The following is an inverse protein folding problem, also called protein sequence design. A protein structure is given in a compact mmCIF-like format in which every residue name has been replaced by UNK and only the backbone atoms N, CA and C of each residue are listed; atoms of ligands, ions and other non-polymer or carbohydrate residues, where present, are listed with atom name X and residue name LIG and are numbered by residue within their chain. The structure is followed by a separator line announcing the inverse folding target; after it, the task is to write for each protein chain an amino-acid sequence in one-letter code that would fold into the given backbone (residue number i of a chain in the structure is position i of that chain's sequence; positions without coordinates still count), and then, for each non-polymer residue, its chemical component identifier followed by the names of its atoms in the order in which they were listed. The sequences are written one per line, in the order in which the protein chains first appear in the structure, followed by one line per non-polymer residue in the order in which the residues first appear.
data_IF_410425037448
#
_entry.id   IF_410425037448
#
_cell.length_a   1.000
_cell.length_b   1.000
_cell.length_c   1.000
_cell.angle_alpha   90.00
_cell.angle_beta   90.00
_cell.angle_gamma   90.00
#
_symmetry.space_group_name_H-M   'P 1'
#
loop_
_entity.id
_entity.type
_entity.pdbx_description
1 polymer ?
#
# COMPACT_ATOMS: atom_id res chain seq x y z
N UNK A 1 -25.46 -53.85 48.33
CA UNK A 1 -24.19 -55.21 46.92
C UNK A 1 -25.16 -54.39 45.86
N UNK A 2 -26.36 -54.77 45.61
CA UNK A 2 -27.10 -54.40 44.51
C UNK A 2 -26.97 -53.11 43.58
N UNK A 3 -26.60 -51.66 44.24
CA UNK A 3 -26.45 -50.98 44.28
C UNK A 3 -24.74 -50.59 43.08
N UNK A 4 -24.39 -51.34 43.52
CA UNK A 4 -22.66 -51.26 43.54
C UNK A 4 -22.25 -51.79 42.21
N UNK A 5 -23.52 -53.20 42.05
CA UNK A 5 -23.13 -53.64 40.67
C UNK A 5 -24.24 -53.03 39.50
N UNK A 6 -24.91 -52.24 39.75
CA UNK A 6 -25.51 -51.40 38.85
C UNK A 6 -24.57 -50.56 38.29
N UNK A 7 -23.97 -49.33 39.18
CA UNK A 7 -22.91 -48.51 39.39
C UNK A 7 -21.77 -48.76 38.03
N UNK A 8 -21.15 -50.08 38.23
CA UNK A 8 -20.21 -50.59 37.46
C UNK A 8 -20.84 -51.06 36.46
N UNK A 9 -22.24 -51.79 36.25
CA UNK A 9 -22.46 -51.81 34.84
C UNK A 9 -22.49 -50.08 33.72
N UNK A 10 -23.04 -49.63 34.48
CA UNK A 10 -23.09 -48.02 34.02
C UNK A 10 -22.05 -47.65 33.81
N UNK A 11 -20.65 -47.53 34.40
CA UNK A 11 -19.65 -46.93 34.09
C UNK A 11 -18.98 -48.16 32.86
N UNK A 12 -19.52 -49.18 32.46
CA UNK A 12 -18.93 -50.31 31.40
C UNK A 12 -20.01 -49.78 30.39
N UNK A 13 -21.10 -49.59 30.55
CA UNK A 13 -22.32 -48.86 29.53
C UNK A 13 -20.83 -47.57 28.76
N UNK A 14 -20.97 -46.71 29.91
CA UNK A 14 -20.38 -45.23 29.42
C UNK A 14 -18.72 -45.75 28.74
N UNK A 15 -17.90 -46.34 29.71
CA UNK A 15 -16.90 -46.74 28.49
C UNK A 15 -16.80 -47.25 27.47
N UNK A 16 -17.96 -48.35 27.00
CA UNK A 16 -17.94 -49.04 25.84
C UNK A 16 -18.51 -48.19 24.73
N UNK A 17 -19.43 -47.22 25.14
CA UNK A 17 -19.83 -45.96 23.97
C UNK A 17 -18.44 -45.08 24.14
N UNK A 18 -17.99 -44.54 24.60
CA UNK A 18 -16.73 -43.76 24.28
C UNK A 18 -16.23 -44.33 23.26
N UNK A 19 -15.47 -46.02 23.56
CA UNK A 19 -14.63 -46.29 22.25
C UNK A 19 -15.82 -46.52 21.71
N UNK A 20 -16.81 -46.60 20.92
CA UNK A 20 -17.60 -46.98 20.14
C UNK A 20 -17.22 -45.64 18.87
N UNK A 21 -17.45 -44.30 20.23
CA UNK A 21 -17.28 -43.07 19.07
C UNK A 21 -16.41 -42.66 19.10
N UNK A 22 -15.18 -43.17 19.67
CA UNK A 22 -13.55 -43.29 19.02
C UNK A 22 -13.57 -43.72 17.79
N UNK A 23 -14.00 -45.19 17.60
CA UNK A 23 -14.45 -45.86 16.52
C UNK A 23 -14.94 -45.42 15.41
N UNK A 24 -15.75 -44.49 15.73
CA UNK A 24 -16.80 -44.25 14.30
C UNK A 24 -16.22 -43.00 13.99
N UNK A 25 -15.11 -42.16 14.84
CA UNK A 25 -15.14 -41.19 14.14
C UNK A 25 -13.41 -41.53 13.42
N UNK A 26 -12.75 -42.66 14.11
CA UNK A 26 -11.78 -43.12 12.83
C UNK A 26 -12.37 -43.48 11.86
N UNK A 27 -13.28 -44.41 11.87
CA UNK A 27 -13.77 -44.90 10.73
C UNK A 27 -14.89 -43.56 9.55
N UNK A 28 -14.81 -42.71 10.29
CA UNK A 28 -15.21 -41.91 9.07
C UNK A 28 -13.96 -40.88 8.45
N UNK A 29 -13.25 -40.97 9.08
CA UNK A 29 -12.19 -40.26 8.90
C UNK A 29 -10.95 -41.19 7.66
N UNK A 30 -11.34 -42.83 7.94
CA UNK A 30 -10.90 -43.15 6.62
C UNK A 30 -11.64 -43.29 5.90
N UNK A 31 -12.95 -43.39 5.79
CA UNK A 31 -13.73 -43.08 4.74
C UNK A 31 -13.82 -41.65 3.64
N UNK A 32 -13.34 -40.84 4.24
CA UNK A 32 -13.26 -39.20 3.95
C UNK A 32 -11.55 -39.56 3.17
N UNK A 33 -10.76 -40.43 3.52
CA UNK A 33 -9.28 -40.15 3.18
C UNK A 33 -9.48 -41.15 1.63
N UNK A 34 -10.35 -42.56 1.61
CA UNK A 34 -10.75 -43.69 0.53
C UNK A 34 -11.16 -42.89 -0.50
N UNK A 35 -12.50 -41.59 -0.08
CA UNK A 35 -12.91 -41.22 -0.90
C UNK A 35 -12.13 -40.09 -2.10
N UNK A 36 -11.58 -39.39 -1.35
CA UNK A 36 -10.64 -38.43 -1.49
C UNK A 36 -9.54 -39.04 -2.40
N UNK A 37 -8.84 -40.31 -2.50
CA UNK A 37 -7.95 -41.35 -2.65
C UNK A 37 -8.22 -42.12 -4.11
N UNK A 38 -9.38 -42.33 -4.55
CA UNK A 38 -10.04 -43.06 -5.53
C UNK A 38 -10.48 -42.05 -6.23
N UNK A 39 -10.63 -40.75 -6.11
CA UNK A 39 -11.37 -39.59 -7.18
C UNK A 39 -9.90 -38.70 -7.88
N UNK A 40 -9.11 -38.42 -6.90
CA UNK A 40 -7.38 -37.84 -7.19
C UNK A 40 -6.41 -39.58 -8.50
N UNK A 41 -6.38 -40.81 -8.02
CA UNK A 41 -6.12 -41.41 -9.01
C UNK A 41 -6.88 -41.21 -10.35
N UNK A 42 -8.10 -41.73 -10.49
CA UNK A 42 -8.47 -41.78 -11.58
C UNK A 42 -8.73 -40.49 -12.39
N UNK A 43 -8.83 -39.38 -11.87
CA UNK A 43 -8.82 -37.96 -12.57
C UNK A 43 -7.28 -37.10 -12.70
N UNK A 44 -6.20 -37.88 -12.05
CA UNK A 44 -4.49 -37.96 -12.42
C UNK A 44 -4.27 -38.32 -13.83
N UNK A 45 -4.81 -39.59 -13.63
CA UNK A 45 -4.59 -40.66 -15.16
C UNK A 45 -5.23 -40.35 -16.85
N UNK A 46 -6.84 -39.43 -16.25
CA UNK A 46 -6.90 -39.14 -17.06
C UNK A 46 -7.10 -37.49 -17.64
N UNK A 47 -6.31 -36.90 -16.80
CA UNK A 47 -5.88 -35.32 -16.50
C UNK A 47 -4.30 -35.41 -17.68
N UNK A 48 -3.63 -36.60 -17.50
CA UNK A 48 -2.29 -36.99 -17.84
C UNK A 48 -2.29 -37.37 -19.12
N UNK A 49 -3.48 -38.49 -19.48
CA UNK A 49 -4.24 -38.63 -20.80
C UNK A 49 -4.14 -37.74 -21.97
N UNK A 50 -5.27 -36.65 -21.08
CA UNK A 50 -6.10 -35.49 -21.95
C UNK A 50 -4.52 -34.29 -22.05
N UNK A 51 -3.66 -34.35 -21.07
CA UNK A 51 -2.49 -33.24 -21.49
C UNK A 51 -1.69 -33.69 -22.28
N UNK A 52 -1.22 -35.31 -22.48
CA UNK A 52 -0.53 -36.17 -23.56
C UNK A 52 -1.43 -35.75 -24.90
N UNK A 53 -2.53 -35.92 -25.00
CA UNK A 53 -3.07 -35.48 -26.03
C UNK A 53 -3.40 -34.09 -26.57
N UNK A 54 -4.07 -32.45 -25.47
CA UNK A 54 -3.94 -31.54 -24.98
C UNK A 54 -2.25 -30.95 -25.61
N UNK A 55 -1.40 -31.53 -25.67
CA UNK A 55 0.61 -31.09 -26.03
C UNK A 55 0.85 -31.45 -27.24
N UNK A 56 -0.12 -32.96 -27.90
CA UNK A 56 0.26 -33.14 -29.00
C UNK A 56 -0.60 -32.44 -30.27
N UNK A 57 -2.10 -31.67 -30.07
CA UNK A 57 -2.03 -30.18 -30.19
C UNK A 57 -1.72 -29.38 -30.31
N UNK A 58 -1.73 -28.61 -28.76
CA UNK A 58 -1.08 -27.48 -29.01
C UNK A 58 0.57 -27.41 -29.07
N UNK A 59 0.99 -28.16 -29.59
CA UNK A 59 2.40 -28.05 -30.62
C UNK A 59 2.00 -26.83 -32.20
N UNK A 60 0.62 -27.30 -32.40
CA UNK A 60 0.46 -27.12 -33.65
C UNK A 60 -0.82 -26.02 -33.73
N UNK A 61 -0.73 -25.23 -32.93
CA UNK A 61 -1.84 -24.01 -32.51
C UNK A 61 -1.20 -23.04 -31.31
N UNK A 62 -0.69 -21.75 -31.12
CA UNK A 62 0.14 -21.03 -30.58
C UNK A 62 -1.35 -20.00 -30.22
N UNK A 63 -1.42 -20.58 -28.91
CA UNK A 63 -2.59 -19.73 -28.15
C UNK A 63 -2.13 -20.24 -26.58
N UNK A 64 -2.23 -18.90 -26.24
CA UNK A 64 -1.58 -18.96 -24.66
C UNK A 64 -2.70 -18.96 -24.20
N UNK A 65 -2.59 -19.53 -22.51
CA UNK A 65 -3.92 -19.23 -21.60
C UNK A 65 -3.91 -18.21 -21.34
N UNK A 66 -5.61 -17.89 -22.02
CA UNK A 66 -6.00 -16.64 -21.05
C UNK A 66 -6.46 -16.48 -20.03
N UNK A 67 -5.76 -16.33 -19.14
CA UNK A 67 -6.50 -15.43 -17.54
C UNK A 67 -7.30 -15.14 -17.31
N UNK A 68 -8.19 -15.91 -16.26
CA UNK A 68 -9.99 -15.71 -16.42
C UNK A 68 -9.69 -14.63 -15.00
N UNK A 69 -9.77 -13.16 -15.10
CA UNK A 69 -9.61 -12.50 -13.90
C UNK A 69 -11.04 -12.33 -12.90
N UNK A 70 -10.92 -13.02 -11.90
CA UNK A 70 -12.15 -13.02 -10.74
C UNK A 70 -12.91 -11.49 -10.61
N UNK A 71 -13.86 -11.49 -10.30
CA UNK A 71 -15.04 -10.57 -11.40
C UNK A 71 -14.88 -9.12 -10.20
N UNK A 72 -13.82 -8.28 -10.84
CA UNK A 72 -15.10 -6.70 -10.80
C UNK A 72 -14.07 -5.37 -10.28
N UNK A 73 -12.57 -5.82 -10.55
CA UNK A 73 -11.96 -4.46 -10.53
C UNK A 73 -12.22 -3.16 -10.18
N UNK A 74 -13.90 -3.05 -11.33
CA UNK A 74 -15.07 -2.26 -11.99
C UNK A 74 -15.50 -2.20 -10.71
N UNK A 75 -15.89 -3.03 -10.18
CA UNK A 75 -17.12 -2.71 -9.04
C UNK A 75 -16.64 -2.14 -7.53
N UNK A 76 -15.31 -2.25 -7.23
CA UNK A 76 -14.76 -1.79 -6.32
C UNK A 76 -14.19 -0.62 -5.94
N UNK A 77 -14.16 0.28 -7.04
CA UNK A 77 -13.86 1.24 -7.35
C UNK A 77 -15.14 2.32 -7.16
N UNK A 78 -16.32 1.57 -8.05
CA UNK A 78 -17.46 2.04 -8.09
C UNK A 78 -18.64 2.10 -6.43
N UNK A 79 -17.84 1.24 -5.66
CA UNK A 79 -18.24 1.01 -4.03
C UNK A 79 -17.84 2.45 -3.54
N UNK A 80 -16.79 2.53 -3.71
CA UNK A 80 -15.96 3.61 -3.12
C UNK A 80 -16.40 5.24 -3.66
N UNK A 81 -16.50 5.21 -5.19
CA UNK A 81 -16.64 6.53 -5.36
C UNK A 81 -18.25 6.71 -5.13
N UNK A 82 -19.20 5.86 -4.99
CA UNK A 82 -20.49 6.29 -4.43
C UNK A 82 -20.68 6.61 -3.02
N UNK A 83 -19.69 5.81 -2.29
CA UNK A 83 -19.70 6.46 -0.40
C UNK A 83 -19.53 8.10 -0.66
N UNK A 84 -17.98 8.69 -1.38
CA UNK A 84 -17.54 9.27 -1.45
C UNK A 84 -17.34 10.32 -2.53
N UNK A 85 -18.49 10.13 -4.10
CA UNK A 85 -19.06 11.38 -4.52
C UNK A 85 -17.79 11.77 -5.22
N UNK A 86 -17.17 10.72 -6.35
CA UNK A 86 -15.83 11.13 -7.13
C UNK A 86 -16.67 11.43 -8.34
N UNK A 87 -16.14 12.51 -8.87
CA UNK A 87 -16.05 13.01 -10.46
C UNK A 87 -14.36 13.20 -10.84
N UNK A 88 -14.57 12.84 -11.99
CA UNK A 88 -13.53 12.42 -12.79
C UNK A 88 -13.74 13.50 -13.98
N UNK A 89 -12.50 14.25 -14.27
CA UNK A 89 -12.89 14.78 -15.09
C UNK A 89 -11.43 15.15 -16.45
N UNK A 90 -11.35 15.48 -17.87
CA UNK A 90 -10.77 15.26 -19.15
C UNK A 90 -9.51 16.04 -19.02
N UNK A 91 -9.79 17.27 -17.44
CA UNK A 91 -8.53 18.02 -17.32
C UNK A 91 -7.60 17.88 -16.31
N UNK A 92 -8.15 16.99 -15.31
CA UNK A 92 -7.50 16.35 -14.36
C UNK A 92 -5.95 15.35 -14.74
N UNK A 93 -5.87 15.20 -13.55
CA UNK A 93 -3.92 14.45 -14.23
C UNK A 93 -4.49 12.95 -14.35
N UNK A 94 -3.62 12.17 -15.66
CA UNK A 94 -3.70 10.67 -16.11
C UNK A 94 -3.32 10.23 -15.20
N UNK A 95 -4.30 9.55 -14.66
CA UNK A 95 -4.19 7.87 -13.98
C UNK A 95 -4.86 6.66 -14.74
N UNK A 96 -4.14 5.71 -14.49
CA UNK A 96 -4.38 4.54 -15.42
C UNK A 96 -3.49 3.27 -14.77
N UNK A 97 -4.77 2.86 -13.98
CA UNK A 97 -4.47 1.41 -13.23
C UNK A 97 -4.16 0.15 -14.09
N UNK A 98 -3.03 -0.67 -13.83
CA UNK A 98 -2.79 -1.70 -14.44
C UNK A 98 -3.67 -2.74 -14.31
N UNK A 99 -4.52 -3.70 -14.67
CA UNK A 99 -5.12 -4.48 -14.66
C UNK A 99 -4.36 -6.07 -15.28
N UNK A 100 -4.13 -5.57 -16.60
CA UNK A 100 -3.56 -7.32 -17.15
C UNK A 100 -2.36 -6.50 -17.70
N UNK A 101 -0.98 -7.37 -18.03
CA UNK A 101 0.02 -7.53 -18.90
C UNK A 101 0.57 -8.47 -19.33
N UNK A 102 0.47 -8.13 -20.65
CA UNK A 102 1.02 -8.76 -22.05
C UNK A 102 2.48 -8.78 -22.60
N UNK A 103 3.68 -9.35 -22.37
CA UNK A 103 4.83 -9.54 -23.16
C UNK A 103 4.87 -9.73 -24.61
N UNK A 104 5.11 -8.59 -25.56
CA UNK A 104 5.21 -8.91 -27.29
C UNK A 104 6.77 -9.09 -27.17
N UNK A 105 6.90 -10.39 -27.75
CA UNK A 105 8.47 -10.27 -27.84
C UNK A 105 9.07 -9.62 -29.12
N UNK A 106 9.98 -8.73 -28.58
CA UNK A 106 10.97 -7.96 -29.18
C UNK A 106 10.31 -6.11 -29.72
N UNK A 107 8.89 -5.86 -29.28
CA UNK A 107 8.60 -4.75 -29.00
C UNK A 107 8.47 -4.24 -27.77
N UNK A 108 8.15 -4.81 -26.46
CA UNK A 108 8.44 -4.76 -25.08
C UNK A 108 7.18 -5.13 -24.31
N UNK A 109 6.80 -4.71 -23.38
CA UNK A 109 5.40 -5.09 -22.62
C UNK A 109 4.14 -4.17 -22.84
N UNK A 110 2.90 -4.45 -23.19
CA UNK A 110 1.62 -4.26 -23.36
C UNK A 110 0.57 -4.05 -21.67
N UNK A 111 0.58 -3.09 -21.40
CA UNK A 111 -0.63 -3.06 -20.23
C UNK A 111 -1.50 -2.73 -20.67
N UNK A 112 -2.73 -3.33 -19.99
CA UNK A 112 -4.17 -3.00 -20.61
C UNK A 112 -5.05 -2.05 -19.22
N UNK A 113 -5.86 -1.18 -18.98
CA UNK A 113 -6.64 -0.56 -18.29
C UNK A 113 -7.84 0.56 -18.45
N UNK A 114 -8.09 0.57 -18.02
CA UNK A 114 -8.91 1.62 -17.67
C UNK A 114 -8.32 2.86 -17.08
N UNK A 115 -8.00 3.83 -17.81
CA UNK A 115 -8.05 5.25 -17.82
C UNK A 115 -9.14 5.75 -16.70
N UNK A 116 -8.51 6.40 -15.65
CA UNK A 116 -9.88 7.14 -14.61
C UNK A 116 -9.51 8.23 -14.52
N UNK A 117 -8.39 9.46 -14.78
CA UNK A 117 -8.77 10.78 -14.78
C UNK A 117 -7.67 10.84 -16.22
N UNK A 118 -8.10 12.30 -16.60
CA UNK A 118 -6.79 12.51 -17.80
C UNK A 118 -6.87 11.89 -18.71
N UNK A 119 -5.64 12.28 -19.49
CA UNK A 119 -5.43 12.53 -21.09
C UNK A 119 -3.84 11.38 -20.91
N UNK A 120 -3.72 10.82 -22.27
CA UNK A 120 -2.50 10.43 -22.25
C UNK A 120 -2.39 10.34 -23.77
N UNK A 121 -1.32 10.47 -24.42
CA UNK A 121 -0.84 10.34 -25.85
C UNK A 121 0.10 9.78 -26.38
N UNK A 122 0.19 9.34 -26.94
CA UNK A 122 1.39 8.44 -27.80
C UNK A 122 3.09 9.52 -27.99
N UNK A 123 3.81 9.46 -27.41
CA UNK A 123 5.45 10.14 -26.93
C UNK A 123 5.18 10.72 -25.63
N UNK A 124 3.81 10.60 -24.80
CA UNK A 124 3.88 11.45 -23.27
C UNK A 124 4.91 10.41 -22.51
N UNK A 125 5.84 11.09 -21.66
CA UNK A 125 6.24 10.26 -20.37
C UNK A 125 5.52 9.96 -19.01
N UNK A 126 4.99 8.91 -18.83
CA UNK A 126 4.45 8.84 -17.44
C UNK A 126 5.44 8.11 -16.73
N UNK A 127 4.81 7.94 -15.13
CA UNK A 127 5.51 7.47 -14.31
C UNK A 127 5.00 6.41 -13.88
N UNK A 128 5.55 4.50 -13.77
CA UNK A 128 4.89 3.52 -13.33
C UNK A 128 5.35 3.58 -11.32
N UNK A 129 3.96 3.45 -10.94
CA UNK A 129 4.27 3.74 -9.33
C UNK A 129 3.56 2.20 -9.25
N UNK A 130 4.44 1.96 -7.99
CA UNK A 130 3.57 0.54 -6.92
C UNK A 130 4.80 -0.14 -6.34
N UNK A 131 4.86 -1.12 -5.56
CA UNK A 131 5.57 -1.81 -4.75
C UNK A 131 6.83 -1.44 -4.42
N UNK A 132 7.17 -0.12 -4.60
CA UNK A 132 8.57 0.66 -4.84
C UNK A 132 8.52 1.94 -3.99
N UNK A 133 9.61 2.59 -4.02
CA UNK A 133 9.73 3.83 -3.49
C UNK A 133 10.31 4.41 -5.09
N UNK A 134 10.91 3.82 -5.55
CA UNK A 134 12.01 3.83 -6.93
C UNK A 134 10.32 4.18 -7.98
N UNK A 135 10.29 5.45 -8.46
CA UNK A 135 9.60 5.51 -9.44
C UNK A 135 10.45 5.42 -10.85
N UNK A 136 10.09 4.58 -11.88
CA UNK A 136 10.06 4.78 -13.09
C UNK A 136 9.28 5.45 -14.04
N UNK A 137 10.20 6.19 -14.62
CA UNK A 137 9.62 6.89 -16.39
C UNK A 137 9.58 5.95 -17.14
N UNK A 138 8.29 6.15 -18.20
CA UNK A 138 7.86 5.21 -19.05
C UNK A 138 7.39 6.10 -19.97
N UNK A 139 7.96 5.97 -21.46
CA UNK A 139 7.91 6.38 -22.69
C UNK A 139 6.59 5.87 -23.46
N UNK A 140 5.56 6.26 -23.61
CA UNK A 140 4.13 5.81 -23.85
C UNK A 140 4.71 5.64 -25.89
N UNK A 141 4.74 4.25 -26.04
CA UNK A 141 5.16 3.76 -27.47
C UNK A 141 3.84 3.99 -28.18
N UNK A 142 3.06 3.50 -28.28
CA UNK A 142 1.39 3.31 -28.47
C UNK A 142 0.41 2.78 -27.86
N UNK A 143 -0.72 3.34 -28.22
CA UNK A 143 -2.06 3.08 -27.45
C UNK A 143 -3.00 2.48 -28.86
N UNK A 144 -3.66 1.31 -28.30
CA UNK A 144 -4.74 0.67 -29.05
C UNK A 144 -6.07 1.08 -27.95
N UNK A 145 -7.48 1.01 -28.92
CA UNK A 145 -8.14 1.45 -28.36
C UNK A 145 -9.04 0.37 -29.24
N UNK A 146 -9.79 -0.21 -28.80
CA UNK A 146 -11.00 -0.91 -29.58
C UNK A 146 -10.33 -1.77 -31.26
N UNK A 147 -8.96 -2.17 -30.47
CA UNK A 147 -8.72 -3.13 -31.75
C UNK A 147 -7.47 -2.04 -33.10
N UNK A 148 -7.61 -1.41 -32.73
CA UNK A 148 -6.90 0.04 -33.73
C UNK A 148 -6.11 1.11 -32.66
N UNK A 149 -5.04 1.19 -33.52
CA UNK A 149 -4.49 2.60 -33.31
C UNK A 149 -4.57 3.97 -32.56
N UNK A 150 -4.41 4.48 -31.87
CA UNK A 150 -4.76 5.85 -31.26
C UNK A 150 -3.83 6.61 -30.74
N UNK A 151 -4.03 7.77 -31.95
CA UNK A 151 -3.03 8.68 -31.01
C UNK A 151 -3.10 9.35 -29.33
N UNK A 152 -4.30 9.09 -29.09
CA UNK A 152 -4.67 9.94 -27.64
C UNK A 152 -5.73 8.81 -26.90
N UNK A 153 -5.94 9.34 -26.02
CA UNK A 153 -6.70 8.23 -25.26
C UNK A 153 -7.11 9.02 -24.08
N UNK A 154 -8.73 9.26 -23.83
CA UNK A 154 -9.09 9.63 -22.15
C UNK A 154 -9.90 9.34 -21.15
N UNK A 155 -10.28 9.85 -20.41
CA UNK A 155 -11.30 9.47 -18.82
C UNK A 155 -11.90 8.14 -19.82
N UNK A 156 -12.58 7.20 -19.00
CA UNK A 156 -13.44 5.97 -18.94
C UNK A 156 -12.50 5.16 -20.47
N UNK A 157 -11.86 5.28 -21.03
CA UNK A 157 -11.48 4.49 -22.51
C UNK A 157 -10.88 3.16 -22.01
N UNK A 158 -10.97 1.85 -22.14
CA UNK A 158 -10.01 1.01 -21.71
C UNK A 158 -8.77 0.67 -23.10
N UNK A 159 -7.95 0.93 -22.73
CA UNK A 159 -6.70 0.47 -23.95
C UNK A 159 -5.60 -0.08 -23.45
N UNK A 160 -5.02 -0.70 -24.14
CA UNK A 160 -3.76 -0.77 -23.96
C UNK A 160 -2.41 -0.08 -25.10
N UNK A 161 -1.47 -0.58 -23.68
CA UNK A 161 -0.34 0.65 -23.73
C UNK A 161 0.77 0.45 -23.74
N UNK A 162 1.80 0.41 -24.82
CA UNK A 162 2.68 -0.39 -25.72
C UNK A 162 3.89 0.78 -24.44
N UNK A 163 4.74 0.02 -23.47
CA UNK A 163 5.81 0.04 -22.82
C UNK A 163 6.90 -0.36 -23.78
N UNK A 164 7.70 0.88 -24.21
CA UNK A 164 8.86 0.44 -24.41
C UNK A 164 10.29 0.00 -23.53
N UNK A 165 11.30 -0.78 -24.33
CA UNK A 165 12.12 -1.22 -22.80
C UNK A 165 11.98 -1.74 -21.34
N UNK A 166 10.75 -2.01 -21.40
CA UNK A 166 10.04 -2.63 -20.09
C UNK A 166 9.80 -4.38 -20.65
N UNK A 167 10.50 -5.28 -20.02
CA UNK A 167 9.59 -6.48 -19.73
C UNK A 167 8.71 -6.84 -19.19
N UNK A 168 8.36 -7.92 -19.07
CA UNK A 168 7.02 -8.91 -18.06
C UNK A 168 7.25 -8.60 -16.67
N UNK A 169 8.80 -8.38 -16.34
CA UNK A 169 9.49 -8.96 -14.97
C UNK A 169 8.86 -7.94 -14.61
N UNK A 170 9.65 -6.32 -15.25
CA UNK A 170 9.21 -5.21 -14.93
C UNK A 170 8.01 -4.25 -14.42
N UNK A 171 6.86 -4.80 -14.73
CA UNK A 171 5.57 -4.55 -14.37
C UNK A 171 5.04 -5.45 -13.74
N UNK A 172 3.86 -5.05 -12.87
CA UNK A 172 2.79 -5.81 -12.11
C UNK A 172 1.23 -5.49 -11.70
N UNK A 173 0.18 -5.94 -12.18
CA UNK A 173 -1.06 -5.28 -11.59
C UNK A 173 -0.66 -5.12 -10.05
N UNK A 174 -1.66 -3.89 -10.08
CA UNK A 174 -1.69 -3.61 -9.00
C UNK A 174 -0.67 -2.21 -9.05
N UNK A 175 0.30 -2.00 -9.84
CA UNK A 175 0.91 -0.88 -10.54
C UNK A 175 0.01 0.38 -11.00
N UNK A 176 -0.04 1.56 -11.48
CA UNK A 176 -0.32 2.12 -12.13
C UNK A 176 0.43 3.20 -13.06
N UNK A 177 0.24 3.64 -13.98
CA UNK A 177 0.64 4.53 -14.95
C UNK A 177 -0.04 6.04 -14.26
N UNK A 178 0.53 7.00 -14.02
CA UNK A 178 0.34 8.07 -13.76
C UNK A 178 1.31 9.21 -14.34
N UNK A 179 0.33 10.76 -14.38
CA UNK A 179 1.33 11.83 -14.45
C UNK A 179 2.56 12.24 -13.89
N UNK A 180 3.61 12.73 -13.85
CA UNK A 180 4.51 12.81 -13.07
C UNK A 180 4.10 13.32 -11.85
N UNK A 181 4.50 12.93 -10.82
CA UNK A 181 4.22 13.59 -9.62
C UNK A 181 3.21 13.96 -8.88
N UNK A 182 1.85 12.80 -9.69
CA UNK A 182 0.50 12.89 -9.28
C UNK A 182 0.20 11.99 -7.90
N UNK A 183 0.77 10.64 -8.23
CA UNK A 183 0.60 9.57 -7.40
C UNK A 183 2.21 9.07 -6.76
N UNK A 184 2.42 8.71 -5.36
CA UNK A 184 3.46 7.93 -4.70
C UNK A 184 2.60 6.78 -4.00
N UNK A 185 4.25 5.79 -3.74
CA UNK A 185 3.61 4.60 -3.47
C UNK A 185 3.65 4.75 -1.96
N UNK A 186 3.09 4.21 -1.20
CA UNK A 186 2.88 4.03 0.37
C UNK A 186 2.28 3.13 0.54
N UNK A 187 2.63 2.58 2.02
CA UNK A 187 2.39 1.42 3.37
C UNK A 187 1.57 1.68 4.49
N UNK A 188 1.73 3.35 4.48
CA UNK A 188 1.31 3.50 5.83
C UNK A 188 0.53 4.92 5.47
N UNK A 189 -0.88 5.12 6.09
CA UNK A 189 -1.64 6.44 5.67
C UNK A 189 -2.73 6.91 7.19
N UNK A 190 -3.23 7.97 6.96
CA UNK A 190 -4.41 7.96 7.77
C UNK A 190 -5.23 8.11 6.79
N UNK A 191 -6.57 7.90 7.01
CA UNK A 191 -7.80 7.81 6.21
C UNK A 191 -9.00 8.15 7.44
N UNK A 192 -10.54 8.37 6.49
CA UNK A 192 -11.58 8.28 6.97
C UNK A 192 -11.85 7.05 6.33
N UNK A 193 -12.90 6.63 7.27
CA UNK A 193 -13.40 5.03 7.08
C UNK A 193 -14.78 4.89 7.63
N UNK A 194 -15.84 4.67 6.76
CA UNK A 194 -17.01 4.35 7.24
C UNK A 194 -17.67 2.93 6.52
N UNK A 195 -18.13 2.38 7.79
CA UNK A 195 -19.11 1.46 7.50
C UNK A 195 -19.75 0.95 6.70
N UNK A 196 -19.98 -0.43 6.19
CA UNK A 196 -20.86 -1.12 5.61
C UNK A 196 -22.18 -1.20 6.54
N UNK A 197 -23.76 -1.18 5.86
CA UNK A 197 -24.89 -1.41 7.24
C UNK A 197 -24.11 -3.02 7.22
N UNK A 198 -24.39 -2.93 8.30
CA UNK A 198 -24.39 -4.42 8.85
C UNK A 198 -23.30 -4.74 10.16
N UNK A 199 -21.82 -4.14 9.57
CA UNK A 199 -20.34 -4.21 10.22
C UNK A 199 -19.81 -3.17 11.28
N UNK A 200 -21.03 -2.18 11.39
CA UNK A 200 -20.49 -1.19 12.53
C UNK A 200 -19.97 -1.27 14.30
N UNK A 201 -20.40 -2.94 14.22
CA UNK A 201 -19.70 -3.69 15.84
C UNK A 201 -18.69 -3.44 15.57
N UNK A 202 -17.55 -3.62 14.36
CA UNK A 202 -16.27 -4.00 14.36
C UNK A 202 -15.32 -2.28 14.60
N UNK A 203 -16.40 -1.04 14.93
CA UNK A 203 -15.59 0.01 14.66
C UNK A 203 -15.22 -0.39 16.30
N UNK A 204 -15.63 -1.11 17.39
CA UNK A 204 -15.60 -1.16 18.84
C UNK A 204 -14.36 -1.99 18.92
N UNK A 205 -13.62 -2.62 18.20
CA UNK A 205 -12.01 -2.65 18.04
C UNK A 205 -11.45 -1.43 18.02
N UNK A 206 -10.27 -1.91 18.61
CA UNK A 206 -9.00 -0.78 18.73
C UNK A 206 -8.29 -1.21 17.88
N UNK A 207 -8.64 -2.30 16.95
CA UNK A 207 -7.66 -2.82 15.68
C UNK A 207 -7.95 -3.77 14.94
N UNK A 208 -8.41 -3.63 13.79
CA UNK A 208 -8.99 -4.65 12.45
C UNK A 208 -8.29 -5.28 11.59
N UNK A 209 -7.81 -6.19 10.86
CA UNK A 209 -7.10 -6.67 10.10
C UNK A 209 -7.83 -7.64 8.78
N UNK A 210 -7.58 -6.89 7.66
CA UNK A 210 -8.25 -6.88 6.50
C UNK A 210 -7.37 -7.22 5.20
N UNK A 211 -7.83 -6.90 4.31
CA UNK A 211 -7.27 -6.66 2.87
C UNK A 211 -7.93 -5.61 2.59
N UNK A 212 -7.39 -4.46 2.32
CA UNK A 212 -7.21 -3.55 1.69
C UNK A 212 -7.22 -3.04 0.29
N UNK A 213 -8.23 -2.62 -0.24
CA UNK A 213 -8.24 -2.60 -2.10
C UNK A 213 -7.96 -1.49 -2.82
N UNK A 214 -6.95 -1.34 -3.23
CA UNK A 214 -6.54 -0.10 -3.79
C UNK A 214 -6.31 -0.11 -5.96
N UNK A 215 -7.38 0.30 -6.46
CA UNK A 215 -7.45 0.13 -7.61
C UNK A 215 -7.78 -1.60 -8.05
N UNK A 216 -6.43 -1.79 -8.64
CA UNK A 216 -6.80 -3.43 -9.20
C UNK A 216 -5.65 -4.36 -8.41
N UNK A 217 -5.13 -3.75 -7.17
CA UNK A 217 -4.28 -4.34 -5.81
C UNK A 217 -4.60 -4.40 -4.66
N UNK A 218 -4.76 -5.82 -4.11
CA UNK A 218 -4.60 -5.51 -2.24
C UNK A 218 -3.75 -6.05 -1.91
N UNK A 219 -4.07 -5.39 -0.35
CA UNK A 219 -2.81 -5.94 0.31
C UNK A 219 -3.11 -6.63 1.54
N UNK A 220 -2.58 -7.32 2.66
CA UNK A 220 -2.99 -7.57 4.21
C UNK A 220 -2.50 -5.72 4.91
N UNK A 221 -3.29 -5.51 5.75
CA UNK A 221 -3.71 -4.27 6.34
C UNK A 221 -3.97 -4.57 7.56
N UNK A 222 -3.70 -3.72 8.71
CA UNK A 222 -3.71 -3.56 9.96
C UNK A 222 -4.70 -1.96 9.95
N UNK A 223 -5.58 -1.70 10.73
CA UNK A 223 -6.62 -0.58 10.71
C UNK A 223 -6.57 -0.13 12.22
N UNK A 224 -5.80 0.68 12.56
CA UNK A 224 -6.41 1.43 13.88
C UNK A 224 -7.07 2.40 14.01
N UNK A 225 -8.12 2.58 14.73
CA UNK A 225 -8.68 3.41 15.09
C UNK A 225 -7.98 4.32 16.01
N UNK A 226 -8.43 5.82 15.53
CA UNK A 226 -7.93 7.05 15.98
C UNK A 226 -9.04 7.85 17.08
N UNK A 227 -9.33 7.33 18.06
CA UNK A 227 -10.69 7.67 18.76
C UNK A 227 -11.79 6.56 18.76
N UNK A 228 -12.60 6.61 19.83
CA UNK A 228 -13.88 5.63 20.07
C UNK A 228 -15.14 5.86 19.39
N UNK A 229 -15.54 7.22 18.68
CA UNK A 229 -16.84 7.60 17.88
C UNK A 229 -16.49 8.26 16.44
N UNK A 230 -17.74 7.85 15.84
CA UNK A 230 -17.52 8.39 14.48
C UNK A 230 -17.71 10.25 14.48
N UNK A 231 -17.26 10.70 13.54
CA UNK A 231 -17.16 12.47 13.17
C UNK A 231 -18.91 12.28 13.01
N UNK A 232 -19.18 13.60 13.29
CA UNK A 232 -20.28 14.38 13.25
C UNK A 232 -21.02 13.53 11.77
N UNK A 233 -20.27 13.18 10.82
CA UNK A 233 -20.44 12.70 9.54
C UNK A 233 -21.06 11.32 9.33
N UNK A 234 -20.20 10.52 10.37
CA UNK A 234 -20.42 9.09 10.58
C UNK A 234 -18.91 8.17 9.95
N UNK A 235 -18.30 9.18 9.85
CA UNK A 235 -16.43 8.84 9.49
C UNK A 235 -15.74 8.40 10.72
N UNK A 236 -15.05 7.24 10.68
CA UNK A 236 -14.19 7.15 11.40
C UNK A 236 -12.78 7.20 10.97
N UNK A 237 -11.66 7.85 11.80
CA UNK A 237 -10.31 8.50 11.53
C UNK A 237 -9.70 6.98 12.22
N UNK A 238 -8.86 6.36 10.96
CA UNK A 238 -7.96 5.18 11.08
C UNK A 238 -6.49 5.92 10.84
N UNK A 239 -5.38 4.51 11.13
CA UNK A 239 -4.10 4.84 10.84
C UNK A 239 -4.08 3.53 10.13
N UNK A 240 -4.06 3.14 9.08
CA UNK A 240 -3.42 1.78 8.28
C UNK A 240 -2.19 2.03 7.76
N UNK A 241 -1.96 0.83 7.90
CA UNK A 241 -0.39 -0.32 8.12
C UNK A 241 -0.61 -0.68 6.92
N UNK A 242 -0.19 -1.14 5.96
CA UNK A 242 -0.21 -2.51 4.68
C UNK A 242 1.32 -2.81 4.62
N UNK A 243 0.98 -4.51 4.58
CA UNK A 243 2.72 -4.95 4.04
C UNK A 243 2.79 -4.86 2.87
N UNK A 244 2.30 -3.87 1.58
CA UNK A 244 2.68 -3.82 0.46
C UNK A 244 2.48 -2.45 0.09
N UNK A 245 3.61 -1.56 -0.68
CA UNK A 245 3.51 0.08 -0.95
C UNK A 245 2.67 0.10 -1.97
N UNK A 246 1.50 0.10 -2.00
CA UNK A 246 0.59 0.87 -3.38
C UNK A 246 0.09 2.15 -3.47
N UNK A 247 0.07 2.55 -4.95
CA UNK A 247 -0.13 3.72 -5.35
C UNK A 247 -1.23 4.40 -4.61
N UNK A 248 -1.11 5.92 -4.12
CA UNK A 248 -2.35 6.59 -3.44
C UNK A 248 -1.55 8.38 -3.30
N UNK A 249 -2.64 8.74 -3.23
CA UNK A 249 -2.80 10.50 -3.07
C UNK A 249 -3.58 10.78 -2.19
N UNK A 250 -4.08 11.83 -1.45
CA UNK A 250 -4.80 12.72 -0.68
C UNK A 250 -6.27 12.46 -1.54
N UNK A 251 -7.38 11.74 -0.40
CA UNK A 251 -8.49 11.45 -1.75
C UNK A 251 -8.44 10.56 -2.57
N UNK A 252 -7.44 9.99 -2.27
CA UNK A 252 -7.65 8.47 -2.97
C UNK A 252 -8.51 7.39 -2.13
N UNK A 253 -9.37 6.60 -2.85
CA UNK A 253 -10.40 5.65 -2.43
C UNK A 253 -10.16 4.29 -2.30
N UNK A 254 -10.30 3.67 -1.17
CA UNK A 254 -10.14 2.19 -1.13
C UNK A 254 -11.41 1.66 -0.82
N UNK A 255 -11.78 0.14 -0.12
CA UNK A 255 -12.36 -0.63 0.48
C UNK A 255 -11.38 -1.75 0.99
N UNK A 256 -12.70 -2.09 2.11
CA UNK A 256 -11.93 -2.87 3.00
C UNK A 256 -12.47 -4.27 3.03
N UNK A 257 -12.19 -5.34 3.53
CA UNK A 257 -12.52 -6.99 3.64
C UNK A 257 -11.96 -7.16 4.44
N UNK A 258 -12.49 -8.37 5.30
CA UNK A 258 -12.10 -8.77 6.25
C UNK A 258 -11.46 -10.40 5.55
N UNK A 259 -10.68 -10.90 6.26
CA UNK A 259 -10.10 -12.13 5.96
C UNK A 259 -11.26 -13.46 5.58
N UNK A 260 -11.39 -14.00 4.65
CA UNK A 260 -12.27 -14.97 4.35
C UNK A 260 -13.88 -14.60 3.88
N UNK A 261 -13.95 -13.21 4.44
CA UNK A 261 -15.10 -12.88 3.33
C UNK A 261 -15.01 -12.07 2.34
N UNK A 262 -15.80 -12.90 1.50
CA UNK A 262 -15.60 -11.76 0.33
C UNK A 262 -16.49 -10.75 0.36
N UNK A 263 -17.08 -9.80 1.15
CA UNK A 263 -17.79 -8.60 0.84
C UNK A 263 -17.17 -7.78 1.39
N UNK A 264 -17.17 -6.41 1.21
CA UNK A 264 -16.86 -5.15 1.15
C UNK A 264 -17.39 -4.96 2.62
N UNK A 265 -16.39 -4.59 3.85
CA UNK A 265 -17.00 -3.80 5.05
C UNK A 265 -16.92 -2.57 5.42
N UNK A 266 -16.03 -2.02 4.40
CA UNK A 266 -15.88 -0.65 5.21
C UNK A 266 -15.20 -0.27 3.54
N UNK A 267 -15.53 1.46 3.60
CA UNK A 267 -14.79 2.38 2.77
C UNK A 267 -13.97 3.07 3.33
N UNK A 268 -12.69 3.53 2.70
CA UNK A 268 -12.35 4.39 3.16
C UNK A 268 -11.64 5.97 1.55
N UNK A 269 -11.60 6.63 2.72
CA UNK A 269 -10.62 7.53 1.89
C UNK A 269 -9.31 8.47 2.20
N UNK A 270 -8.21 8.41 2.02
CA UNK A 270 -7.10 8.72 2.26
C UNK A 270 -6.72 10.67 2.80
N UNK A 271 -6.36 10.53 3.62
CA UNK A 271 -6.13 12.14 3.99
C UNK A 271 -5.01 12.59 3.93
N UNK A 272 -4.06 11.51 4.34
CA UNK A 272 -2.84 11.61 4.34
C UNK A 272 -1.63 10.33 3.92
N UNK A 273 -0.91 10.73 2.95
CA UNK A 273 -0.58 9.45 2.72
C UNK A 273 0.91 9.60 3.26
N UNK A 274 1.61 8.06 3.41
CA UNK A 274 3.11 8.32 3.73
C UNK A 274 3.91 8.37 5.52
N UNK A 275 2.16 8.10 5.96
CA UNK A 275 2.27 8.51 8.08
C UNK A 275 3.40 7.93 8.28
N UNK A 276 4.55 8.15 8.62
CA UNK A 276 5.64 7.00 9.69
C UNK A 276 4.91 7.09 11.08
N UNK A 277 4.86 5.53 11.54
CA UNK A 277 4.49 5.72 12.81
C UNK A 277 5.58 5.28 13.47
N UNK A 278 5.62 6.36 14.54
CA UNK A 278 6.98 6.96 14.88
C UNK A 278 7.24 7.85 15.43
N UNK A 279 6.03 9.24 14.85
CA UNK A 279 6.44 10.74 15.87
C UNK A 279 4.63 10.38 16.39
N UNK A 280 4.84 11.19 17.82
CA UNK A 280 3.30 11.68 18.31
C UNK A 280 3.43 12.83 17.54
N UNK A 281 2.71 12.72 16.14
CA UNK A 281 2.05 14.16 15.60
C UNK A 281 0.68 13.38 15.87
N UNK A 282 -0.18 14.23 17.24
CA UNK A 282 -1.31 14.84 17.28
C UNK A 282 -2.27 15.45 16.28
N UNK A 283 -2.92 14.77 15.81
CA UNK A 283 -3.53 15.03 14.44
C UNK A 283 -4.78 15.31 15.60
N UNK A 284 -4.63 16.72 15.25
CA UNK A 284 -5.86 17.55 16.15
C UNK A 284 -7.33 17.03 15.88
N UNK A 285 -8.18 16.29 16.47
CA UNK A 285 -9.66 15.88 15.83
C UNK A 285 -10.82 16.80 15.65
N UNK A 286 -10.33 18.17 15.62
CA UNK A 286 -11.10 19.24 15.84
C UNK A 286 -10.93 20.34 14.91
N UNK A 287 -10.26 20.33 13.54
CA UNK A 287 -10.23 20.89 12.41
C UNK A 287 -11.56 20.87 12.36
N UNK A 288 -12.23 21.91 12.75
CA UNK A 288 -13.52 22.32 12.37
C UNK A 288 -13.59 23.15 10.94
N UNK A 289 -14.16 23.17 9.66
CA UNK A 289 -14.03 24.07 8.44
C UNK A 289 -15.10 25.50 9.33
N UNK A 290 -14.16 26.75 9.99
CA UNK A 290 -14.73 27.74 9.68
C UNK A 290 -13.90 28.63 8.59
N UNK A 291 -14.58 29.39 7.69
CA UNK A 291 -13.86 30.42 6.51
C UNK A 291 -13.92 31.34 6.99
N UNK A 292 -12.57 32.21 7.39
CA UNK A 292 -12.42 33.18 7.81
C UNK A 292 -12.99 34.44 6.70
N UNK A 293 -13.72 34.78 6.65
CA UNK A 293 -14.17 36.17 5.75
C UNK A 293 -13.68 37.33 5.63
N UNK A 294 -12.41 37.50 6.51
CA UNK A 294 -12.14 38.52 6.63
C UNK A 294 -10.46 38.40 6.55
N UNK A 295 -9.90 38.55 4.88
CA UNK A 295 -8.67 39.40 4.81
C UNK A 295 -8.73 39.24 3.41
N UNK A 296 -9.38 40.55 2.75
CA UNK A 296 -8.99 41.16 1.85
C UNK A 296 -8.73 42.34 2.61
N UNK A 297 -7.15 43.16 1.93
CA UNK A 297 -6.60 44.29 2.44
C UNK A 297 -5.40 43.85 3.12
N UNK A 298 -4.03 43.30 3.01
CA UNK A 298 -3.25 44.04 3.57
C UNK A 298 -2.30 43.24 3.02
N UNK A 299 -1.07 43.90 2.01
CA UNK A 299 0.06 43.71 1.51
C UNK A 299 0.82 42.92 1.87
N UNK A 300 1.72 42.03 1.35
CA UNK A 300 3.08 41.73 1.17
C UNK A 300 3.82 40.68 1.52
N UNK A 301 4.44 39.74 0.67
CA UNK A 301 6.14 39.15 0.82
C UNK A 301 6.00 37.97 0.93
N UNK A 302 6.06 36.77 0.13
CA UNK A 302 7.41 35.88 0.27
C UNK A 302 7.92 34.66 1.38
N UNK A 303 7.44 33.53 1.28
CA UNK A 303 8.03 32.35 2.27
C UNK A 303 8.21 31.62 1.41
N UNK A 304 9.90 31.86 0.72
CA UNK A 304 10.64 30.41 0.05
C UNK A 304 10.69 29.29 1.16
N UNK A 305 10.76 28.02 0.64
CA UNK A 305 11.04 26.77 1.34
C UNK A 305 12.16 26.64 2.06
N UNK A 306 12.77 27.33 2.54
CA UNK A 306 14.23 27.42 3.22
C UNK A 306 14.74 26.38 3.39
N UNK A 307 16.14 25.65 3.51
CA UNK A 307 16.87 24.28 3.26
C UNK A 307 18.02 24.88 4.27
N UNK A 308 17.80 24.29 5.36
CA UNK A 308 19.15 25.04 5.84
C UNK A 308 20.33 23.62 5.95
N UNK A 309 21.69 24.05 6.13
CA UNK A 309 22.81 23.42 6.47
C UNK A 309 23.39 23.81 8.08
N UNK A 310 23.87 23.11 8.41
CA UNK A 310 24.17 23.21 9.62
C UNK A 310 25.62 23.06 9.59
N UNK A 311 26.62 24.13 10.05
CA UNK A 311 27.83 23.74 10.14
C UNK A 311 28.94 24.17 11.26
N UNK A 312 29.47 23.29 11.69
CA UNK A 312 30.31 23.14 12.92
C UNK A 312 31.92 24.20 12.73
N UNK A 313 31.65 25.40 13.51
CA UNK A 313 32.59 26.50 13.53
C UNK A 313 33.92 26.33 14.71
N UNK A 314 33.53 25.70 15.72
CA UNK A 314 34.27 25.48 16.68
C UNK A 314 33.63 24.45 17.37
N UNK A 315 34.38 23.40 17.98
CA UNK A 315 34.33 21.82 18.69
C UNK A 315 34.34 22.38 20.18
N UNK A 316 35.18 23.53 20.84
CA UNK A 316 34.75 23.67 22.18
C UNK A 316 35.55 23.14 22.76
N UNK A 317 35.70 23.22 24.70
CA UNK A 317 36.72 22.70 25.55
C UNK A 317 36.57 21.45 25.68
N UNK A 318 34.99 21.03 25.47
CA UNK A 318 34.47 19.31 25.71
C UNK A 318 34.23 18.41 24.61
N UNK A 319 35.73 18.60 23.85
CA UNK A 319 35.68 17.61 22.07
C UNK A 319 35.39 16.06 22.47
N UNK A 320 35.72 15.24 23.45
CA UNK A 320 35.51 13.78 23.49
C UNK A 320 33.71 13.75 23.53
N UNK A 321 33.13 14.80 24.58
CA UNK A 321 31.64 14.54 24.42
C UNK A 321 30.94 14.98 22.89
N UNK A 322 31.27 16.11 21.95
CA UNK A 322 30.65 16.78 20.78
C UNK A 322 31.24 15.19 19.82
N UNK A 323 32.78 14.73 19.88
CA UNK A 323 32.62 13.19 19.13
C UNK A 323 31.60 12.27 19.63
N UNK A 324 31.18 11.88 20.47
CA UNK A 324 30.53 10.68 21.20
C UNK A 324 29.07 11.12 20.20
N UNK A 325 28.64 12.74 20.37
CA UNK A 325 27.43 13.45 19.80
C UNK A 325 27.18 13.01 18.42
N UNK A 326 28.06 13.71 17.38
CA UNK A 326 28.41 13.56 16.30
C UNK A 326 28.09 11.74 15.85
N UNK A 327 28.71 10.84 16.58
CA UNK A 327 28.89 9.86 16.18
C UNK A 327 27.39 8.69 16.18
N UNK A 328 26.57 9.21 17.68
CA UNK A 328 25.47 9.10 17.28
C UNK A 328 24.52 9.39 16.26
N UNK A 329 24.43 10.67 16.05
CA UNK A 329 23.76 11.25 15.19
C UNK A 329 24.33 11.07 13.79
N UNK A 330 25.12 10.82 13.34
CA UNK A 330 25.54 10.49 12.05
C UNK A 330 26.35 9.19 12.01
N UNK A 331 26.44 8.25 12.69
CA UNK A 331 26.83 7.23 12.67
C UNK A 331 28.19 6.70 12.29
N UNK A 332 28.90 7.63 12.31
CA UNK A 332 30.69 7.41 11.84
C UNK A 332 31.35 6.84 13.31
N UNK A 333 32.12 6.46 12.52
CA UNK A 333 33.58 5.45 13.18
C UNK A 333 33.97 6.32 14.49
N UNK A 334 35.02 6.03 14.93
CA UNK A 334 35.22 7.39 15.75
C UNK A 334 36.11 7.74 15.58
N UNK A 335 36.82 7.34 14.00
CA UNK A 335 38.24 7.83 13.62
C UNK A 335 37.81 9.09 12.63
N UNK A 336 36.45 8.78 11.97
CA UNK A 336 35.94 9.96 11.17
C UNK A 336 34.96 11.17 11.74
N UNK A 337 34.60 10.52 12.92
CA UNK A 337 34.18 11.41 13.79
C UNK A 337 35.07 12.50 14.24
N UNK A 338 36.22 12.09 14.27
CA UNK A 338 37.37 12.53 15.16
C UNK A 338 38.20 13.85 13.87
N UNK A 339 38.11 13.29 12.64
CA UNK A 339 38.73 13.82 11.45
C UNK A 339 37.16 15.43 11.32
N UNK A 340 36.28 14.83 11.46
CA UNK A 340 35.36 16.08 11.17
C UNK A 340 35.41 16.83 12.24
N UNK A 341 36.05 16.81 13.35
CA UNK A 341 36.43 18.12 14.56
C UNK A 341 37.84 17.98 14.29
N UNK A 342 38.56 17.93 14.01
CA UNK A 342 40.20 18.31 13.35
C UNK A 342 40.05 18.94 12.56
N UNK A 343 39.10 19.17 11.53
CA UNK A 343 38.85 19.49 10.41
C UNK A 343 38.05 20.92 10.05
N UNK A 344 37.75 21.97 11.63
CA UNK A 344 36.78 22.93 11.61
C UNK A 344 37.00 24.05 10.33
N UNK A 345 36.00 24.25 9.76
CA UNK A 345 34.92 24.25 9.90
C UNK A 345 34.36 23.19 8.84
N UNK A 346 33.53 22.26 9.52
CA UNK A 346 32.86 20.79 8.85
C UNK A 346 31.40 20.91 9.05
N UNK A 347 30.69 20.35 7.78
CA UNK A 347 29.32 20.14 7.41
C UNK A 347 29.11 19.39 8.39
N UNK A 348 28.11 19.58 9.34
CA UNK A 348 27.28 18.38 10.50
C UNK A 348 26.43 17.67 9.25
N UNK A 349 25.56 18.47 8.67
CA UNK A 349 24.38 18.14 7.72
C UNK A 349 23.84 19.14 6.75
N UNK A 350 22.99 18.53 5.61
CA UNK A 350 22.72 19.54 4.51
C UNK A 350 21.45 19.11 4.73
N UNK A 351 20.45 20.08 4.07
CA UNK A 351 19.04 19.72 4.17
C UNK A 351 17.99 19.46 5.45
N UNK A 352 18.64 20.01 6.57
CA UNK A 352 17.53 20.31 7.86
C UNK A 352 16.26 21.13 7.93
N UNK A 353 15.92 20.82 8.20
CA UNK A 353 14.63 21.66 8.54
C UNK A 353 14.70 22.73 9.64
N UNK A 354 13.92 23.99 9.51
CA UNK A 354 14.42 25.18 10.60
C UNK A 354 14.56 24.77 11.93
N UNK A 355 13.43 23.54 12.07
CA UNK A 355 13.29 23.22 13.98
C UNK A 355 13.75 22.54 14.33
N UNK A 356 14.66 21.29 13.15
CA UNK A 356 15.68 20.12 13.60
C UNK A 356 17.35 20.68 13.65
N UNK A 357 17.36 21.71 12.88
CA UNK A 357 18.36 22.69 12.92
C UNK A 357 18.91 23.40 14.31
N UNK A 358 17.48 23.96 14.95
CA UNK A 358 17.32 24.52 16.25
C UNK A 358 17.96 23.79 17.18
N UNK A 359 17.24 22.01 17.03
CA UNK A 359 16.97 21.62 17.87
C UNK A 359 18.97 20.81 18.27
N UNK A 360 19.44 20.78 17.23
CA UNK A 360 20.65 20.24 17.04
C UNK A 360 22.10 21.02 17.31
N UNK A 361 21.68 22.06 16.98
CA UNK A 361 22.16 23.71 17.82
C UNK A 361 22.31 23.41 18.91
N UNK A 362 21.06 23.47 19.68
CA UNK A 362 20.68 23.62 21.34
C UNK A 362 21.60 22.68 21.67
N UNK A 363 21.68 21.41 21.56
CA UNK A 363 22.48 20.23 21.62
C UNK A 363 23.70 20.11 21.70
N UNK A 364 24.01 20.78 20.61
CA UNK A 364 25.72 21.01 20.33
C UNK A 364 26.13 22.27 21.50
N UNK A 365 25.54 23.44 21.59
CA UNK A 365 26.01 24.59 21.98
C UNK A 365 25.63 24.14 23.87
N UNK A 366 24.84 23.62 23.84
CA UNK A 366 25.41 22.84 25.50
C UNK A 366 26.11 22.35 25.97
N UNK A 367 26.95 21.41 25.23
CA UNK A 367 27.83 21.04 25.08
C UNK A 367 29.53 21.62 24.95
N UNK A 368 28.95 23.21 24.35
CA UNK A 368 29.95 24.00 24.41
C UNK A 368 30.63 24.11 23.03
N UNK A 369 29.55 23.70 21.58
CA UNK A 369 30.72 23.53 20.58
C UNK A 369 29.39 24.81 19.61
N UNK A 370 30.70 25.60 19.04
CA UNK A 370 30.05 26.75 18.43
C UNK A 370 29.07 26.24 16.81
N UNK A 371 27.89 26.49 16.68
CA UNK A 371 27.52 25.60 15.55
C UNK A 371 26.58 26.75 14.41
N UNK A 372 26.85 27.06 13.63
CA UNK A 372 26.17 28.10 12.34
C UNK A 372 25.45 27.41 11.43
N UNK A 373 24.18 28.22 11.79
CA UNK A 373 23.12 27.40 10.60
C UNK A 373 23.29 28.35 9.44
N UNK A 374 23.76 27.67 8.30
CA UNK A 374 23.72 28.44 6.72
C UNK A 374 22.54 28.25 6.29
N UNK A 375 21.97 29.08 5.30
CA UNK A 375 21.05 29.12 4.61
C UNK A 375 21.25 29.12 3.06
N UNK A 376 21.27 27.26 2.60
CA UNK A 376 21.86 27.16 1.18
C UNK A 376 20.17 27.93 0.35
N UNK A 377 20.09 29.16 0.06
CA UNK A 377 19.42 29.03 -1.20
C UNK A 377 19.65 28.34 -2.42
N UNK A 378 18.42 28.11 -2.79
CA UNK A 378 17.94 27.08 -4.53
C UNK A 378 17.75 27.83 -5.50
#
# INVERSE_FOLDING_TARGET
MEYLILLLFLVAVMSFLVICIEKYNLAKERRADEGTGRESKEGEDRKEKEERKASKVNKASGRERIYRPEPGSASYAQDANTAFGGNSSSDDEFLMPIEDIFAVKGKGTVVYGRILSGRVSVGDEVELVGYSDRVRIVKIAGIIKSKAEVKTAGVNDMVRILLKFFERTDVERGQVLAAKGSISAHNSFAAKLVFKEGYEELSREKEIHGLCYFYTADSLSTIRFIGDEPDKDGYFTVHVTMLSKLPMKEGTLFSVRLQGDWNTVATGRVIAPGIKTGSKQAVDPNAGTEWPEDLIAASGTDNESNVFSIILVDSGVKKVQVINEIRKYMHLSLADAKRLIDNTPSVIKRNVSCEEAGRIKGIFENLGATVEIALTKK
#
